data_IF_582647290501
#
_entry.id   IF_582647290501
#
_cell.length_a   1.000
_cell.length_b   1.000
_cell.length_c   1.000
_cell.angle_alpha   90.00
_cell.angle_beta   90.00
_cell.angle_gamma   90.00
#
_symmetry.space_group_name_H-M   'P 1'
#
loop_
_entity.id
_entity.type
_entity.pdbx_description
1 polymer ?
#
# COMPACT_ATOMS: atom_id res chain seq x y z
N UNK A 1 -11.93 11.07 21.91
CA UNK A 1 -12.58 10.11 22.87
C UNK A 1 -12.01 8.97 22.92
N UNK A 2 -11.80 7.78 22.14
CA UNK A 2 -11.06 6.74 22.77
C UNK A 2 -9.65 7.20 23.84
N UNK A 3 -8.60 7.87 23.73
CA UNK A 3 -7.35 8.26 24.47
C UNK A 3 -7.96 8.68 25.82
N UNK A 4 -8.99 9.18 26.28
CA UNK A 4 -9.47 9.89 27.31
C UNK A 4 -10.02 8.89 27.94
N UNK A 5 -11.06 7.97 27.62
CA UNK A 5 -11.65 7.17 28.01
C UNK A 5 -11.11 5.94 28.56
N UNK A 6 -9.66 5.36 27.69
CA UNK A 6 -8.79 4.63 28.02
C UNK A 6 -7.88 5.09 28.96
N UNK A 7 -7.56 6.52 29.26
CA UNK A 7 -6.78 6.46 30.44
C UNK A 7 -7.64 7.01 31.47
N UNK A 8 -9.29 6.53 31.47
CA UNK A 8 -9.84 7.04 32.53
C UNK A 8 -10.82 5.42 33.21
N UNK A 9 -9.94 4.33 32.66
CA UNK A 9 -10.30 2.85 32.34
C UNK A 9 -12.17 2.53 32.10
N UNK A 10 -12.62 3.27 31.60
CA UNK A 10 -13.94 3.62 30.78
C UNK A 10 -14.41 3.44 29.56
N UNK A 11 -12.68 2.76 28.63
CA UNK A 11 -13.39 2.28 27.02
C UNK A 11 -14.13 1.07 27.39
N UNK A 12 -15.44 1.71 26.14
CA UNK A 12 -16.37 0.51 26.38
C UNK A 12 -15.80 -0.49 25.16
N UNK A 13 -17.45 -1.78 25.13
CA UNK A 13 -16.53 -2.52 23.59
C UNK A 13 -17.89 -1.32 22.77
N UNK A 14 -18.57 -1.04 22.99
CA UNK A 14 -19.60 0.47 21.61
C UNK A 14 -18.40 1.02 21.55
N UNK A 15 -17.40 1.83 22.27
CA UNK A 15 -16.34 2.64 21.65
C UNK A 15 -15.24 1.82 20.74
N UNK A 16 -14.87 0.75 21.44
CA UNK A 16 -13.74 -0.24 20.75
C UNK A 16 -14.63 -0.35 19.16
N UNK A 17 -16.14 -1.01 18.93
CA UNK A 17 -16.27 -0.88 17.77
C UNK A 17 -17.03 -0.25 17.46
N UNK A 18 -17.10 1.41 17.60
CA UNK A 18 -17.46 2.71 16.75
C UNK A 18 -16.00 3.44 16.13
N UNK A 19 -14.84 2.86 17.33
CA UNK A 19 -13.34 3.01 16.86
C UNK A 19 -12.87 2.13 15.92
N UNK A 20 -13.36 1.04 15.19
CA UNK A 20 -12.81 0.37 14.60
C UNK A 20 -13.85 1.01 12.90
N UNK A 21 -15.09 1.00 13.60
CA UNK A 21 -15.66 1.41 12.43
C UNK A 21 -14.97 2.80 11.69
N UNK A 22 -14.54 3.63 12.33
CA UNK A 22 -14.21 4.50 11.87
C UNK A 22 -12.53 4.24 11.38
N UNK A 23 -11.73 3.50 11.73
CA UNK A 23 -10.45 2.68 10.92
C UNK A 23 -11.00 1.97 9.85
N UNK A 24 -11.92 1.41 9.39
CA UNK A 24 -12.53 0.64 8.67
C UNK A 24 -12.83 1.71 6.85
N UNK A 25 -13.68 2.67 7.67
CA UNK A 25 -13.85 3.98 6.68
C UNK A 25 -12.74 5.11 6.49
N UNK A 26 -11.60 4.45 7.06
CA UNK A 26 -10.35 4.93 7.09
C UNK A 26 -9.42 4.50 6.13
N UNK A 27 -10.06 2.87 5.53
CA UNK A 27 -9.26 2.36 5.11
C UNK A 27 -8.77 2.60 3.27
N UNK A 28 -9.29 3.51 2.37
CA UNK A 28 -8.95 3.93 0.94
C UNK A 28 -8.58 4.87 1.04
N UNK A 29 -7.99 5.81 2.31
CA UNK A 29 -7.43 6.90 2.48
C UNK A 29 -6.36 7.11 3.54
N UNK A 30 -6.10 5.50 3.71
CA UNK A 30 -4.86 5.01 4.40
C UNK A 30 -4.36 5.76 5.55
N UNK A 31 -5.24 6.32 6.04
CA UNK A 31 -5.69 6.72 7.44
C UNK A 31 -4.95 6.12 8.93
N UNK A 32 -3.56 6.65 9.03
CA UNK A 32 -2.85 5.91 10.43
C UNK A 32 -3.51 6.23 11.72
N UNK A 33 -4.74 7.01 12.13
CA UNK A 33 -4.97 7.29 13.35
C UNK A 33 -5.57 6.22 13.99
N UNK A 34 -6.33 4.87 13.49
CA UNK A 34 -6.72 4.41 14.40
C UNK A 34 -5.60 3.23 14.71
N UNK A 35 -4.78 2.52 13.44
CA UNK A 35 -3.71 1.80 13.66
C UNK A 35 -2.46 2.54 14.80
N UNK A 36 -2.21 3.83 14.79
CA UNK A 36 -1.54 4.34 15.96
C UNK A 36 -1.57 4.13 16.97
N UNK A 37 -3.45 4.36 17.57
CA UNK A 37 -4.11 4.60 18.76
C UNK A 37 -3.70 2.86 19.30
N UNK A 38 -4.08 2.27 18.77
CA UNK A 38 -4.04 0.73 19.00
C UNK A 38 -2.54 0.21 19.43
N UNK A 39 -1.80 0.73 17.95
CA UNK A 39 0.08 0.50 18.68
C UNK A 39 -0.06 1.29 20.30
N UNK A 40 0.08 2.39 20.21
CA UNK A 40 -0.26 3.11 21.85
C UNK A 40 -0.52 2.58 22.82
N UNK A 41 -1.75 1.99 22.77
CA UNK A 41 -2.26 1.13 23.80
C UNK A 41 -1.70 -0.60 23.64
N UNK A 42 -1.11 -1.08 22.96
CA UNK A 42 -0.61 -2.07 23.26
C UNK A 42 0.73 -2.02 23.74
N UNK A 43 1.74 -0.64 23.48
CA UNK A 43 2.76 -0.25 24.25
C UNK A 43 2.61 0.11 25.50
N UNK A 44 2.03 0.52 25.68
CA UNK A 44 1.71 1.34 27.08
C UNK A 44 0.95 0.32 27.81
N UNK A 45 2.67 -0.33 28.72
CA UNK A 45 2.39 -1.16 29.70
C UNK A 45 1.89 -0.82 30.97
N UNK A 46 1.09 0.35 31.20
CA UNK A 46 0.19 0.43 32.48
C UNK A 46 -0.83 0.75 31.96
N UNK A 47 -1.78 -0.15 30.97
CA UNK A 47 -3.00 -0.51 30.45
C UNK A 47 -3.42 -1.59 30.54
N UNK A 48 -4.50 -2.07 30.69
CA UNK A 48 -5.17 -3.64 31.28
C UNK A 48 -5.33 -3.89 29.52
N UNK A 49 -4.72 -5.28 29.56
CA UNK A 49 -4.94 -5.98 28.62
C UNK A 49 -6.41 -6.47 27.90
N UNK A 50 -7.12 -6.53 28.53
CA UNK A 50 -8.73 -6.78 28.44
C UNK A 50 -9.01 -5.67 27.18
N UNK A 51 -8.46 -4.55 26.71
CA UNK A 51 -8.48 -3.33 25.50
C UNK A 51 -8.15 -4.54 23.99
N UNK A 52 -6.78 -4.17 24.52
CA UNK A 52 -6.47 -5.90 23.05
C UNK A 52 -7.63 -6.74 23.21
N UNK A 53 -7.45 -7.64 23.71
CA UNK A 53 -8.55 -8.56 23.73
C UNK A 53 -10.19 -8.20 23.18
N UNK A 54 -10.95 -7.07 23.74
CA UNK A 54 -11.78 -6.43 23.01
C UNK A 54 -12.15 -5.76 21.44
N UNK A 55 -10.59 -5.45 21.36
CA UNK A 55 -10.22 -4.94 19.73
C UNK A 55 -10.34 -6.68 18.90
N UNK A 56 -10.04 -7.71 19.57
CA UNK A 56 -9.22 -9.09 18.94
C UNK A 56 -11.04 -9.45 18.86
N UNK A 57 -11.89 -9.33 19.46
CA UNK A 57 -13.08 -10.36 19.43
C UNK A 57 -14.13 -9.14 18.18
N UNK A 58 -13.90 -7.74 18.25
CA UNK A 58 -14.61 -6.83 17.25
C UNK A 58 -14.56 -7.44 16.12
N UNK A 59 -16.02 -7.69 15.43
CA UNK A 59 -16.41 -8.29 14.16
C UNK A 59 -15.64 -7.04 12.95
N UNK A 60 -16.06 -6.15 13.60
CA UNK A 60 -15.55 -4.22 12.60
C UNK A 60 -14.14 -4.76 12.76
N UNK A 61 -13.31 -5.66 13.50
CA UNK A 61 -11.70 -5.34 13.07
C UNK A 61 -11.69 -6.67 12.48
N UNK A 62 -12.06 -7.89 11.96
CA UNK A 62 -12.02 -8.62 10.99
C UNK A 62 -12.27 -7.74 9.59
N UNK A 63 -13.74 -6.99 9.56
CA UNK A 63 -13.87 -6.27 8.40
C UNK A 63 -12.60 -5.54 8.30
N UNK A 64 -12.38 -4.63 9.29
CA UNK A 64 -10.60 -3.78 9.08
C UNK A 64 -10.16 -4.73 8.22
N UNK A 65 -9.71 -5.69 8.84
CA UNK A 65 -8.29 -6.72 8.12
C UNK A 65 -8.21 -7.10 6.85
N UNK A 66 -9.69 -7.66 6.49
CA UNK A 66 -10.37 -7.96 5.34
C UNK A 66 -9.89 -7.04 3.96
N UNK A 67 -10.48 -5.69 4.53
CA UNK A 67 -10.60 -4.25 3.42
C UNK A 67 -9.23 -3.93 3.24
N UNK A 68 -7.89 -4.41 3.88
CA UNK A 68 -6.86 -4.32 4.22
C UNK A 68 -6.39 -5.53 3.29
N UNK A 69 -6.51 -6.83 3.61
CA UNK A 69 -5.71 -7.78 2.79
C UNK A 69 -6.02 -7.64 1.35
N UNK A 70 -7.56 -7.59 1.11
CA UNK A 70 -8.14 -8.02 -0.40
C UNK A 70 -7.94 -6.48 -1.22
N UNK A 71 -8.56 -5.68 -0.72
CA UNK A 71 -8.94 -4.39 -1.87
C UNK A 71 -7.45 -3.46 -1.19
N UNK A 72 -7.26 -2.83 -0.42
CA UNK A 72 -6.01 -1.57 -0.10
C UNK A 72 -5.23 -2.48 0.28
N UNK A 73 -4.52 -3.36 -0.39
CA UNK A 73 -3.34 -3.58 0.04
C UNK A 73 -1.57 -2.46 0.37
N UNK A 74 -2.02 -1.95 -0.66
CA UNK A 74 -1.03 -0.54 -0.81
C UNK A 74 -0.98 0.17 0.40
N UNK A 75 -2.16 0.37 1.22
CA UNK A 75 -2.06 0.40 2.87
C UNK A 75 -0.48 0.09 3.47
N UNK A 76 -0.81 -1.42 3.59
CA UNK A 76 0.29 -1.35 4.30
C UNK A 76 1.90 -1.39 3.84
N UNK A 77 1.82 -0.37 2.61
CA UNK A 77 3.39 0.27 2.32
C UNK A 77 3.57 1.27 3.79
N UNK A 78 2.31 1.67 4.40
CA UNK A 78 2.23 2.66 5.63
C UNK A 78 2.93 2.07 6.84
N UNK A 79 4.58 2.57 6.95
CA UNK A 79 5.28 1.77 8.26
C UNK A 79 3.90 1.60 9.84
N UNK A 80 2.78 2.16 9.73
CA UNK A 80 2.19 2.33 11.14
C UNK A 80 1.00 0.92 10.56
N UNK A 81 0.36 1.10 10.10
CA UNK A 81 -0.78 -0.12 9.48
C UNK A 81 0.15 -0.97 9.42
N UNK A 82 1.58 -1.79 8.30
CA UNK A 82 1.89 -2.43 8.91
C UNK A 82 2.53 -3.05 9.98
N UNK A 83 2.96 -2.02 10.74
CA UNK A 83 3.35 -2.87 12.67
C UNK A 83 1.89 -3.17 13.10
N UNK A 84 1.58 -2.02 13.16
CA UNK A 84 -0.48 -2.87 13.75
C UNK A 84 -0.45 -4.28 13.34
N UNK A 85 -0.96 -4.28 11.89
CA UNK A 85 -1.38 -5.44 11.24
C UNK A 85 -0.42 -6.65 11.92
N UNK A 86 1.07 -6.60 11.74
CA UNK A 86 1.93 -7.48 11.72
C UNK A 86 1.63 -8.06 13.89
N UNK A 87 1.12 -6.79 14.47
CA UNK A 87 0.97 -7.17 15.99
C UNK A 87 -0.65 -7.67 16.05
N UNK A 88 -1.50 -7.47 15.43
CA UNK A 88 -3.06 -7.92 15.97
C UNK A 88 -3.22 -8.68 14.87
N UNK A 89 -3.13 -9.02 13.39
CA UNK A 89 -3.34 -10.08 12.83
C UNK A 89 -3.51 -11.40 13.36
N UNK A 90 -2.22 -12.33 13.96
CA UNK A 90 -2.27 -13.51 14.29
C UNK A 90 -3.36 -13.53 15.61
N UNK A 91 -3.95 -12.24 16.10
CA UNK A 91 -5.08 -12.71 17.28
C UNK A 91 -6.43 -13.08 16.41
N UNK A 92 -6.82 -12.71 15.11
CA UNK A 92 -7.64 -12.27 14.26
C UNK A 92 -7.61 -13.39 12.92
N UNK A 93 -6.58 -14.01 13.13
CA UNK A 93 -6.29 -14.66 11.40
C UNK A 93 -7.00 -15.87 11.91
N UNK A 94 -7.57 -16.44 12.67
CA UNK A 94 -8.60 -17.66 12.25
C UNK A 94 -10.04 -17.81 12.07
N UNK A 95 -10.33 -16.33 12.26
CA UNK A 95 -11.17 -15.52 11.56
C UNK A 95 -11.33 -15.08 10.37
N UNK A 96 -10.51 -14.35 9.43
CA UNK A 96 -10.08 -13.56 8.74
C UNK A 96 -9.58 -15.03 7.82
N UNK A 97 -9.08 -15.30 7.92
CA UNK A 97 -8.54 -16.88 6.77
C UNK A 97 -9.53 -17.80 6.44
N UNK A 98 -10.78 -17.25 6.00
CA UNK A 98 -11.91 -18.30 5.26
C UNK A 98 -10.92 -19.25 4.39
N UNK A 99 -12.15 -19.85 3.94
CA UNK A 99 -11.85 -20.54 2.81
C UNK A 99 -11.88 -19.68 1.57
N UNK A 100 -12.93 -18.74 1.49
CA UNK A 100 -13.06 -17.99 0.41
C UNK A 100 -11.77 -16.48 0.33
N UNK A 101 -11.43 -16.31 1.68
CA UNK A 101 -10.34 -15.23 1.53
C UNK A 101 -8.88 -16.13 1.19
N UNK A 102 -8.77 -17.70 1.72
CA UNK A 102 -7.51 -18.04 1.30
C UNK A 102 -7.44 -18.07 -0.30
N UNK A 103 -8.95 -19.03 -1.02
CA UNK A 103 -8.93 -18.62 -2.51
C UNK A 103 -8.60 -17.29 -2.92
N UNK A 104 -8.84 -15.96 -2.71
CA UNK A 104 -8.37 -14.74 -3.16
C UNK A 104 -7.21 -14.62 -2.47
N UNK A 105 -6.08 -15.18 -1.78
CA UNK A 105 -4.88 -15.18 -1.46
C UNK A 105 -4.04 -15.59 -2.50
N UNK A 106 -4.90 -17.20 -2.96
CA UNK A 106 -4.08 -17.92 -3.97
C UNK A 106 -4.35 -17.12 -5.27
N UNK A 107 -5.80 -16.88 -5.84
CA UNK A 107 -5.78 -15.82 -7.14
C UNK A 107 -4.80 -14.55 -6.64
N UNK A 108 -4.17 -14.14 -5.91
CA UNK A 108 -3.40 -13.16 -5.70
C UNK A 108 -1.94 -13.87 -6.07
N UNK A 109 -1.23 -15.05 -5.33
CA UNK A 109 -0.48 -15.39 -5.82
C UNK A 109 0.44 -15.70 -7.24
N UNK A 110 -0.61 -16.16 -8.12
CA UNK A 110 -1.04 -16.25 -9.44
C UNK A 110 -0.76 -15.36 -10.55
N UNK A 111 -1.80 -13.95 -9.75
CA UNK A 111 -1.82 -12.65 -10.36
C UNK A 111 -0.17 -12.45 -10.16
N UNK A 112 0.47 -12.51 -8.87
CA UNK A 112 2.13 -11.77 -9.20
C UNK A 112 2.80 -12.10 -9.91
N UNK A 113 2.80 -13.66 -10.50
CA UNK A 113 3.28 -14.47 -11.49
C UNK A 113 2.97 -13.99 -12.84
N UNK A 114 1.84 -13.79 -13.30
CA UNK A 114 0.91 -13.19 -14.70
C UNK A 114 1.84 -11.55 -14.54
N UNK A 115 1.67 -10.76 -13.62
CA UNK A 115 2.97 -9.34 -13.45
C UNK A 115 3.90 -9.57 -13.71
N UNK A 116 5.01 -10.40 -13.29
CA UNK A 116 6.11 -10.85 -13.54
C UNK A 116 6.90 -11.23 -14.79
N UNK A 117 5.68 -10.91 -15.58
CA UNK A 117 6.01 -12.15 -17.26
C UNK A 117 5.94 -10.59 -17.99
N UNK A 118 5.22 -9.76 -17.12
CA UNK A 118 4.48 -8.01 -18.59
C UNK A 118 5.50 -7.09 -18.08
N UNK A 119 5.58 -6.63 -16.89
CA UNK A 119 5.66 -5.12 -16.28
C UNK A 119 6.79 -5.08 -15.88
N UNK A 120 7.50 -3.84 -16.05
CA UNK A 120 8.82 -3.09 -15.23
C UNK A 120 8.48 -2.93 -14.47
N UNK A 121 9.22 -3.94 -13.35
CA UNK A 121 9.10 -3.69 -11.87
C UNK A 121 9.36 -2.36 -10.97
N UNK A 122 9.82 -1.79 -11.37
CA UNK A 122 10.58 -0.37 -10.68
C UNK A 122 8.88 0.49 -11.24
N UNK A 123 8.49 0.26 -12.10
CA UNK A 123 7.14 1.26 -12.21
C UNK A 123 6.05 0.34 -11.24
N UNK A 124 6.12 -0.87 -10.97
CA UNK A 124 5.18 -1.84 -10.04
C UNK A 124 5.78 -1.63 -8.69
N UNK A 125 6.80 -1.58 -8.05
CA UNK A 125 7.30 -1.87 -7.17
C UNK A 125 6.57 -1.34 -5.30
N UNK A 126 6.14 -0.30 -5.84
CA UNK A 126 5.13 0.47 -4.90
C UNK A 126 4.19 -0.97 -4.44
N UNK A 127 3.02 -0.96 -5.45
CA UNK A 127 2.32 -2.14 -5.64
C UNK A 127 2.81 -3.19 -4.87
N UNK A 128 3.59 -3.89 -6.19
CA UNK A 128 4.27 -5.55 -5.89
C UNK A 128 4.80 -5.23 -3.99
N UNK A 129 5.04 -4.36 -3.15
CA UNK A 129 5.85 -4.22 -2.28
C UNK A 129 4.31 -4.30 -1.11
N UNK A 130 3.28 -3.79 -1.44
CA UNK A 130 1.84 -3.88 -0.77
C UNK A 130 1.36 -5.39 -0.96
N UNK A 131 1.65 -6.03 -2.30
CA UNK A 131 1.06 -7.12 -2.04
C UNK A 131 1.87 -8.27 -1.24
N UNK A 132 3.03 -8.08 -1.14
CA UNK A 132 3.86 -8.99 -0.56
C UNK A 132 3.91 -8.85 0.93
N UNK A 133 3.72 -7.53 1.13
CA UNK A 133 3.25 -7.16 2.74
C UNK A 133 1.90 -8.00 3.30
N UNK A 134 0.95 -7.97 2.18
CA UNK A 134 -0.50 -8.95 2.46
C UNK A 134 -0.15 -10.28 2.81
N UNK A 135 0.58 -10.65 1.72
CA UNK A 135 1.26 -12.59 1.85
C UNK A 135 2.70 -12.35 3.14
N UNK A 136 3.04 -11.82 3.78
CA UNK A 136 3.77 -11.40 4.90
C UNK A 136 3.44 -11.99 6.28
N UNK A 137 2.01 -11.10 6.01
CA UNK A 137 0.85 -11.32 7.33
C UNK A 137 0.72 -12.57 7.47
N UNK A 138 -0.35 -13.20 6.16
CA UNK A 138 -0.88 -14.51 5.89
C UNK A 138 -0.10 -15.24 6.49
N UNK A 139 1.53 -15.66 5.78
CA UNK A 139 2.24 -16.64 6.09
C UNK A 139 3.15 -16.83 7.76
N UNK A 140 3.22 -15.56 8.03
CA UNK A 140 3.43 -15.13 9.34
C UNK A 140 2.48 -15.50 10.65
N UNK A 141 0.95 -15.47 10.61
CA UNK A 141 0.07 -16.60 11.57
C UNK A 141 -0.14 -17.64 12.26
N UNK A 142 0.07 -17.75 12.97
CA UNK A 142 0.09 -19.00 13.76
C UNK A 142 -1.03 -20.04 12.52
N UNK A 143 -1.55 -19.56 11.65
CA UNK A 143 -2.44 -20.68 11.27
C UNK A 143 -1.93 -21.46 9.86
N UNK A 144 -2.48 -22.76 9.93
CA UNK A 144 -1.91 -24.24 9.05
C UNK A 144 -2.23 -23.98 7.58
N UNK A 145 -0.69 -22.81 7.19
CA UNK A 145 -1.46 -22.59 5.52
C UNK A 145 -0.15 -23.07 4.94
N UNK A 146 0.14 -24.13 4.60
CA UNK A 146 1.05 -24.81 3.80
C UNK A 146 1.36 -23.94 2.32
N UNK A 147 2.54 -22.96 2.59
CA UNK A 147 2.67 -22.58 0.99
C UNK A 147 2.94 -23.72 -0.52
N UNK A 148 2.47 -22.76 -1.07
CA UNK A 148 2.49 -23.38 -2.72
C UNK A 148 3.71 -23.62 -3.44
N UNK A 149 4.10 -24.48 -3.91
CA UNK A 149 5.45 -24.86 -4.97
C UNK A 149 5.38 -23.38 -5.86
N UNK A 150 4.11 -22.89 -6.45
CA UNK A 150 4.35 -21.67 -7.22
C UNK A 150 4.64 -20.40 -6.60
N UNK A 151 4.21 -20.27 -5.31
CA UNK A 151 4.65 -19.01 -4.26
C UNK A 151 5.99 -19.23 -4.45
N UNK A 152 6.54 -20.34 -3.92
CA UNK A 152 7.78 -20.44 -3.44
C UNK A 152 8.61 -19.73 -5.17
N UNK A 153 8.52 -20.54 -6.24
CA UNK A 153 8.91 -20.28 -7.44
C UNK A 153 8.98 -19.08 -7.55
N UNK A 154 7.51 -18.20 -7.32
CA UNK A 154 6.93 -16.98 -7.42
C UNK A 154 8.03 -15.69 -6.95
N UNK A 155 8.34 -16.05 -5.65
CA UNK A 155 8.83 -15.39 -4.66
C UNK A 155 10.24 -15.04 -5.16
N UNK A 156 10.84 -16.53 -5.59
CA UNK A 156 12.76 -17.18 -6.23
C UNK A 156 12.21 -15.97 -7.79
N UNK A 157 11.72 -16.50 -8.31
CA UNK A 157 11.56 -15.41 -9.38
C UNK A 157 10.87 -13.90 -9.44
N UNK A 158 10.62 -13.68 -8.55
CA UNK A 158 10.43 -12.24 -7.96
C UNK A 158 12.19 -11.59 -7.52
N UNK A 159 12.48 -11.95 -6.77
CA UNK A 159 13.55 -11.92 -5.93
C UNK A 159 15.12 -11.67 -7.14
N UNK A 160 14.92 -12.76 -8.01
CA UNK A 160 16.14 -12.62 -8.88
C UNK A 160 15.94 -11.56 -10.16
N UNK A 161 14.81 -10.79 -9.97
CA UNK A 161 14.44 -9.78 -11.58
C UNK A 161 14.47 -8.36 -10.39
N UNK A 162 14.33 -8.37 -9.31
CA UNK A 162 14.06 -7.07 -8.23
C UNK A 162 15.76 -6.63 -8.38
N UNK A 163 16.85 -7.27 -7.92
CA UNK A 163 17.91 -7.84 -8.11
C UNK A 163 18.43 -7.13 -8.78
N UNK A 164 18.21 -7.61 -10.07
CA UNK A 164 18.54 -7.81 -11.74
C UNK A 164 18.12 -5.74 -12.09
N UNK A 165 16.89 -5.44 -11.59
CA UNK A 165 16.43 -3.96 -11.81
C UNK A 165 17.13 -3.29 -11.23
N UNK A 166 17.55 -3.38 -10.00
CA UNK A 166 18.41 -2.83 -8.92
C UNK A 166 19.78 -2.75 -9.70
N UNK A 167 20.01 -3.61 -10.13
CA UNK A 167 21.85 -2.67 -10.76
C UNK A 167 21.59 -2.23 -11.73
N UNK A 168 20.63 -2.52 -12.38
CA UNK A 168 20.18 -1.63 -14.00
C UNK A 168 20.15 -0.13 -13.19
N UNK A 169 19.08 -0.05 -12.55
CA UNK A 169 19.44 1.08 -11.77
C UNK A 169 20.61 1.72 -11.33
N UNK A 170 21.05 1.53 -10.77
CA UNK A 170 22.98 1.89 -10.30
C UNK A 170 23.96 1.79 -11.16
N UNK A 171 23.38 1.22 -12.26
CA UNK A 171 24.26 1.65 -13.56
C UNK A 171 23.89 2.29 -14.45
N UNK A 172 22.79 2.75 -14.69
CA UNK A 172 22.48 4.53 -15.37
C UNK A 172 23.05 5.30 -14.38
N UNK A 173 22.95 5.27 -12.69
CA UNK A 173 23.21 6.44 -12.78
C UNK A 173 24.83 7.23 -12.15
N UNK A 174 25.52 6.06 -12.91
CA UNK A 174 26.91 5.82 -12.80
C UNK A 174 27.44 6.37 -14.60
N UNK A 175 26.78 6.31 -15.06
CA UNK A 175 26.99 7.30 -16.81
C UNK A 175 26.17 8.55 -16.93
N UNK A 176 25.36 9.48 -15.70
CA UNK A 176 25.11 10.60 -16.07
C UNK A 176 25.99 11.90 -15.68
N UNK A 177 27.11 11.40 -15.13
CA UNK A 177 28.17 12.54 -14.56
C UNK A 177 28.42 13.11 -15.79
N UNK A 178 28.45 14.58 -15.98
CA UNK A 178 28.37 15.42 -16.74
C UNK A 178 30.29 15.75 -17.58
N UNK A 179 30.82 15.49 -18.65
CA UNK A 179 31.75 14.98 -19.11
C UNK A 179 32.54 16.22 -19.05
N UNK A 180 33.14 16.66 -17.97
CA UNK A 180 34.31 17.75 -17.67
C UNK A 180 35.42 17.91 -18.59
N UNK A 181 34.62 18.66 -19.81
CA UNK A 181 35.65 19.13 -20.91
C UNK A 181 37.02 19.41 -20.98
N UNK A 182 38.34 18.90 -20.76
CA UNK A 182 39.28 18.72 -20.89
C UNK A 182 39.65 19.22 -22.40
N UNK A 183 39.91 20.69 -23.01
CA UNK A 183 40.04 20.79 -24.21
C UNK A 183 41.13 20.95 -24.19
N UNK A 184 41.76 19.97 -25.93
CA UNK A 184 43.24 20.57 -26.88
C UNK A 184 43.56 19.42 -27.21
N UNK A 185 44.39 19.59 -28.51
CA UNK A 185 43.82 20.51 -29.59
C UNK A 185 44.00 20.17 -30.89
N UNK A 186 43.54 20.95 -31.76
CA UNK A 186 43.05 20.95 -33.43
C UNK A 186 44.31 19.68 -34.09
N UNK A 187 42.93 18.94 -35.29
CA UNK A 187 43.88 19.06 -36.16
C UNK A 187 42.98 18.70 -37.59
N UNK A 188 42.24 19.35 -38.93
CA UNK A 188 41.64 19.23 -39.79
C UNK A 188 40.57 17.93 -40.25
N UNK A 189 40.01 18.10 -41.46
CA UNK A 189 39.91 18.65 -42.52
C UNK A 189 38.80 18.86 -43.51
N UNK A 190 38.10 19.57 -44.19
CA UNK A 190 37.24 19.74 -44.78
C UNK A 190 36.44 18.33 -45.46
N UNK A 191 35.72 18.27 -46.43
CA UNK A 191 34.33 18.45 -46.95
C UNK A 191 33.65 17.74 -47.03
N UNK A 192 32.07 18.06 -47.59
CA UNK A 192 31.75 18.73 -48.31
C UNK A 192 29.97 18.52 -48.46
N UNK A 193 28.75 19.28 -49.79
CA UNK A 193 28.08 18.90 -50.48
C UNK A 193 27.23 17.86 -49.99
N UNK A 194 25.54 17.32 -50.10
CA UNK A 194 24.67 18.27 -50.02
C UNK A 194 23.48 18.03 -50.70
N UNK A 195 22.31 18.50 -51.24
CA UNK A 195 20.92 17.84 -51.91
C UNK A 195 19.70 17.23 -50.49
N UNK A 196 18.99 18.42 -50.07
CA UNK A 196 17.75 18.56 -50.21
C UNK A 196 16.93 17.52 -50.62
N UNK A 197 15.23 16.92 -50.22
CA UNK A 197 14.27 16.79 -50.66
C UNK A 197 13.25 17.26 -49.53
N UNK A 198 12.03 17.81 -50.26
CA UNK A 198 10.60 17.92 -49.38
C UNK A 198 9.79 17.55 -51.02
N UNK A 199 8.66 17.75 -51.11
CA UNK A 199 7.14 17.72 -50.35
C UNK A 199 6.63 16.22 -49.93
N UNK A 200 5.20 16.18 -50.05
CA UNK A 200 3.82 16.71 -49.35
C UNK A 200 2.78 16.14 -48.65
N UNK A 201 1.64 16.68 -48.28
CA UNK A 201 0.53 16.20 -48.72
C UNK A 201 0.28 14.93 -47.60
N UNK A 202 -1.14 14.58 -47.38
CA UNK A 202 -2.36 15.16 -46.96
C UNK A 202 -3.65 14.35 -46.19
N UNK A 203 -4.45 15.40 -45.87
CA UNK A 203 -5.59 14.87 -45.43
C UNK A 203 -5.88 13.61 -44.44
N UNK A 204 -7.04 13.79 -43.55
CA UNK A 204 -8.16 14.77 -43.61
C UNK A 204 -9.15 14.27 -42.28
N UNK A 205 -10.24 14.68 -41.74
CA UNK A 205 -11.34 14.60 -41.15
C UNK A 205 -11.27 12.82 -40.62
N UNK A 206 -11.92 13.17 -39.28
CA UNK A 206 -12.89 13.95 -38.02
C UNK A 206 -14.06 13.33 -37.56
N UNK A 207 -15.34 13.77 -36.87
CA UNK A 207 -16.01 12.67 -36.34
C UNK A 207 -15.46 12.38 -35.09
N UNK A 208 -15.50 13.00 -34.25
CA UNK A 208 -15.90 12.06 -32.64
C UNK A 208 -17.37 11.95 -32.33
N UNK A 209 -17.82 10.79 -32.35
CA UNK A 209 -19.44 10.97 -31.90
C UNK A 209 -19.00 10.80 -30.05
N UNK A 210 -19.95 11.57 -29.75
CA UNK A 210 -20.52 11.72 -28.02
C UNK A 210 -21.82 11.12 -28.04
N UNK A 211 -21.87 10.25 -27.35
CA UNK A 211 -23.27 9.32 -27.40
C UNK A 211 -23.13 8.96 -25.79
N UNK A 212 -23.46 9.34 -24.74
CA UNK A 212 -24.03 9.46 -22.90
C UNK A 212 -25.63 10.04 -22.72
N UNK A 213 -26.30 9.33 -23.04
CA UNK A 213 -27.78 9.45 -22.34
C UNK A 213 -28.48 9.53 -20.81
N UNK A 214 -29.43 10.31 -20.39
CA UNK A 214 -29.91 9.99 -19.16
C UNK A 214 -28.77 10.06 -18.16
N UNK A 215 -28.80 10.69 -16.92
CA UNK A 215 -30.14 10.59 -15.65
C UNK A 215 -30.93 12.31 -15.32
N UNK A 216 -31.68 12.30 -15.07
CA UNK A 216 -32.55 13.72 -14.81
C UNK A 216 -33.10 13.90 -13.09
N UNK A 217 -32.09 14.43 -12.61
CA UNK A 217 -32.71 15.35 -10.83
C UNK A 217 -33.98 14.84 -10.66
N UNK A 218 -34.17 14.50 -9.57
CA UNK A 218 -34.88 15.41 -8.45
C UNK A 218 -34.32 15.47 -7.06
N UNK A 219 -34.84 16.76 -6.33
CA UNK A 219 -33.96 16.33 -5.37
C UNK A 219 -35.62 16.49 -3.75
N UNK A 220 -35.84 16.83 -2.75
CA UNK A 220 -35.08 16.92 -1.45
C UNK A 220 -35.56 16.99 -0.14
N UNK A 221 -35.08 17.22 0.95
CA UNK A 221 -35.23 17.79 2.45
C UNK A 221 -35.79 16.79 3.58
N UNK A 222 -35.39 16.51 4.54
CA UNK A 222 -34.66 17.69 5.21
C UNK A 222 -35.76 17.82 6.16
N UNK A 223 -35.10 17.79 7.81
CA UNK A 223 -35.92 18.26 8.82
C UNK A 223 -34.55 18.81 10.36
N UNK A 224 -34.28 19.39 10.42
CA UNK A 224 -33.03 20.06 11.56
C UNK A 224 -33.31 19.98 13.17
N UNK A 225 -32.76 19.75 13.62
CA UNK A 225 -32.69 19.94 15.49
C UNK A 225 -31.14 20.76 15.73
N UNK A 226 -30.90 21.49 16.46
CA UNK A 226 -29.66 22.09 17.02
C UNK A 226 -29.76 22.29 18.64
N UNK A 227 -28.32 22.56 19.12
CA UNK A 227 -27.60 23.16 20.48
C UNK A 227 -26.28 22.58 20.68
N UNK A 228 -25.98 23.33 21.61
CA UNK A 228 -24.35 23.40 22.07
C UNK A 228 -22.86 23.80 21.29
N UNK A 229 -22.95 24.66 21.29
CA UNK A 229 -21.89 25.51 21.14
C UNK A 229 -20.81 25.82 22.52
N UNK A 230 -19.85 25.43 23.12
CA UNK A 230 -18.58 25.08 23.42
C UNK A 230 -17.39 25.80 22.95
N UNK A 231 -16.54 26.16 23.48
CA UNK A 231 -15.57 26.67 22.67
C UNK A 231 -14.31 26.77 23.86
N UNK A 232 -12.95 25.39 22.71
CA UNK A 232 -12.23 25.65 23.29
C UNK A 232 -11.24 26.05 22.17
N UNK A 233 -9.96 26.53 22.47
CA UNK A 233 -9.05 27.34 21.75
C UNK A 233 -7.91 26.22 21.56
N UNK A 234 -7.55 26.59 19.87
CA UNK A 234 -6.05 25.94 20.01
C UNK A 234 -6.15 24.24 19.68
N UNK A 235 -6.35 23.89 18.33
CA UNK A 235 -6.18 22.83 17.40
C UNK A 235 -5.89 22.77 16.17
N UNK A 236 -5.47 24.13 15.84
CA UNK A 236 -5.40 24.23 14.51
C UNK A 236 -3.35 23.09 14.07
N UNK A 237 -3.87 22.10 13.84
CA UNK A 237 -2.89 21.61 13.30
C UNK A 237 -3.31 19.91 12.90
N UNK A 238 -4.73 20.17 12.54
CA UNK A 238 -5.19 18.66 12.06
C UNK A 238 -5.57 18.50 10.75
N UNK A 239 -4.81 18.92 9.74
CA UNK A 239 -4.65 18.79 8.46
C UNK A 239 -3.23 18.17 7.40
N UNK A 240 -2.50 17.68 8.51
CA UNK A 240 -1.35 17.35 7.39
C UNK A 240 -1.85 16.56 6.16
N UNK A 241 -1.46 17.11 4.90
CA UNK A 241 -1.58 16.05 3.62
C UNK A 241 -0.56 15.44 4.48
N UNK A 242 -0.51 13.91 3.87
CA UNK A 242 0.69 13.10 3.14
C UNK A 242 1.17 13.25 3.63
N UNK A 243 2.13 13.22 4.89
CA UNK A 243 3.99 13.17 5.25
C UNK A 243 4.27 12.83 3.82
N UNK A 244 5.54 14.11 3.58
CA UNK A 244 6.17 14.11 2.01
C UNK A 244 6.60 12.92 1.90
N UNK A 245 6.70 12.06 0.60
CA UNK A 245 7.16 10.91 0.40
C UNK A 245 8.64 11.29 -0.07
N UNK A 246 9.38 11.71 0.98
CA UNK A 246 11.00 11.69 0.62
C UNK A 246 11.25 10.34 0.40
N UNK A 247 12.58 10.66 -0.94
CA UNK A 247 12.81 9.68 -2.16
C UNK A 247 12.99 8.22 -1.74
N UNK A 248 12.31 7.62 -2.11
CA UNK A 248 11.63 6.17 -1.09
C UNK A 248 12.18 4.89 -2.61
N UNK A 249 13.62 4.21 -2.00
CA UNK A 249 13.35 3.17 -3.08
C UNK A 249 12.72 1.95 -2.47
N UNK A 250 11.59 2.07 -3.76
CA UNK A 250 10.35 0.46 -3.61
C UNK A 250 11.48 -0.45 -4.33
N UNK A 251 12.80 -0.58 -5.17
CA UNK A 251 13.27 -1.64 -5.58
C UNK A 251 14.18 -2.26 -4.26
N UNK A 252 14.72 -0.92 -2.97
CA UNK A 252 15.48 -2.01 -1.82
C UNK A 252 14.11 -2.06 -0.66
N UNK A 253 12.83 -1.08 -0.70
CA UNK A 253 11.98 -2.11 0.11
C UNK A 253 11.30 -3.10 -0.34
N UNK A 254 11.10 -3.02 -1.56
CA UNK A 254 10.44 -3.85 -2.67
C UNK A 254 11.58 -5.32 -2.30
N UNK A 255 12.78 -5.51 -2.29
CA UNK A 255 14.01 -6.66 -2.58
C UNK A 255 13.79 -7.03 -1.07
N UNK A 256 13.82 -6.22 -0.21
CA UNK A 256 13.93 -6.68 1.49
C UNK A 256 12.70 -7.03 1.75
N UNK A 257 11.43 -6.63 1.16
CA UNK A 257 10.15 -7.54 2.22
C UNK A 257 10.17 -8.92 0.92
N UNK A 258 10.50 -9.17 -0.14
CA UNK A 258 10.81 -10.64 -0.74
C UNK A 258 11.36 -11.38 -0.18
N UNK A 259 12.75 -10.75 0.33
CA UNK A 259 13.85 -11.55 1.17
C UNK A 259 13.25 -11.89 2.56
N UNK A 260 12.56 -10.97 2.99
CA UNK A 260 11.59 -11.36 4.24
C UNK A 260 10.65 -12.21 4.26
N UNK A 261 9.64 -12.26 3.57
CA UNK A 261 8.56 -13.56 3.05
C UNK A 261 9.28 -14.44 2.80
N UNK A 262 10.71 -14.53 1.88
CA UNK A 262 11.30 -15.84 1.38
C UNK A 262 11.31 -16.89 2.53
N UNK A 263 11.84 -15.94 3.54
CA UNK A 263 11.83 -16.66 5.00
C UNK A 263 11.23 -17.22 5.65
N UNK A 264 10.06 -16.58 5.69
CA UNK A 264 8.70 -16.96 6.41
C UNK A 264 7.96 -17.80 5.46
N UNK A 265 8.03 -18.02 4.00
CA UNK A 265 7.75 -19.41 3.69
C UNK A 265 8.46 -20.39 3.52
N UNK A 266 9.73 -20.62 3.38
CA UNK A 266 10.64 -21.49 3.95
C UNK A 266 10.26 -22.00 5.33
N UNK A 267 10.10 -21.16 6.16
CA UNK A 267 9.90 -21.60 7.33
C UNK A 267 8.21 -22.51 8.16
N UNK A 268 7.64 -22.89 6.36
CA UNK A 268 6.30 -23.27 6.69
C UNK A 268 6.13 -24.48 6.09
N UNK A 269 7.31 -24.47 5.00
CA UNK A 269 7.59 -26.02 4.20
C UNK A 269 8.23 -26.71 4.98
#
# INVERSE_FOLDING_TARGET
MCRLAINNDCMSEALVNLSTMVGFEGVPLHLTYFPKLWLDIHHAQHLDRKYITLLANSNYFVDYVEAVLLDERTCLNNPIIYNFLSMYFPKVAAHVLTEQTCNLIENLISSLSDIMSQVNIQATAYKLNGDLRALALVYNSDVPLSPSEELISTVDALLAKTKLARKQAAEVDITDEPPTKKRKLSLQKEENEGSKVQPTSSAALGSVSASTSSLSSSSSSSSSSSAGCSKETEADDLFSPIEEQEDTDWLEVLEKTVTDLKRSVEKKG
#
